data_IF_944185026296
#
_entry.id   IF_944185026296
#
_cell.length_a   1.000
_cell.length_b   1.000
_cell.length_c   1.000
_cell.angle_alpha   90.00
_cell.angle_beta   90.00
_cell.angle_gamma   90.00
#
_symmetry.space_group_name_H-M   'P 1'
#
loop_
_entity.id
_entity.type
_entity.pdbx_description
1 polymer ?
#
# COMPACT_ATOMS: atom_id res chain seq x y z
N UNK A 1 -9.55 18.05 5.03
CA UNK A 1 -10.59 17.16 5.33
C UNK A 1 -9.47 17.04 6.58
N UNK A 2 -10.42 17.17 8.49
CA UNK A 2 -10.19 16.59 9.48
C UNK A 2 -10.17 15.45 10.29
N UNK A 3 -9.09 15.24 10.43
CA UNK A 3 -8.63 13.72 10.92
C UNK A 3 -8.55 13.68 12.47
N UNK A 4 -9.46 12.93 13.14
CA UNK A 4 -9.22 13.00 14.64
C UNK A 4 -8.09 11.34 14.93
N UNK A 5 -7.15 11.96 16.07
CA UNK A 5 -6.65 10.57 16.78
C UNK A 5 -6.47 10.44 18.29
N UNK A 6 -7.45 9.84 18.99
CA UNK A 6 -6.90 9.67 19.72
C UNK A 6 -6.73 7.98 20.23
N UNK A 7 -6.22 7.49 21.80
CA UNK A 7 -5.53 5.94 22.02
C UNK A 7 -7.47 5.62 22.37
N UNK A 8 -8.21 6.65 22.85
CA UNK A 8 -9.78 6.30 22.84
C UNK A 8 -10.63 5.65 22.07
N UNK A 9 -9.82 5.53 21.16
CA UNK A 9 -10.95 5.56 19.63
C UNK A 9 -9.97 4.32 18.77
N UNK A 10 -9.18 3.66 19.70
CA UNK A 10 -8.56 2.64 19.37
C UNK A 10 -9.60 1.34 19.29
N UNK A 11 -10.06 0.58 18.36
CA UNK A 11 -11.26 -0.79 18.75
C UNK A 11 -10.31 -2.13 19.68
N UNK A 12 -11.17 -2.32 20.50
CA UNK A 12 -10.38 -3.59 21.37
C UNK A 12 -10.58 -4.64 20.89
N UNK A 13 -11.24 -4.58 19.60
CA UNK A 13 -11.50 -5.62 18.52
C UNK A 13 -11.80 -5.48 17.48
N UNK A 14 -11.01 -5.60 16.40
CA UNK A 14 -11.28 -5.93 14.61
C UNK A 14 -11.54 -7.03 14.62
N UNK A 15 -12.84 -7.02 13.75
CA UNK A 15 -13.13 -8.81 13.09
C UNK A 15 -13.57 -7.98 11.66
N UNK A 16 -12.62 -8.92 11.07
CA UNK A 16 -12.34 -8.82 9.80
C UNK A 16 -13.00 -10.15 8.44
N UNK A 17 -13.92 -9.35 8.18
CA UNK A 17 -15.15 -10.52 7.31
C UNK A 17 -14.89 -9.90 5.88
N UNK A 18 -14.44 -10.88 5.22
CA UNK A 18 -14.26 -11.08 3.75
C UNK A 18 -15.63 -10.67 2.86
N UNK A 19 -16.82 -11.84 3.35
CA UNK A 19 -17.89 -11.90 2.82
C UNK A 19 -18.28 -10.20 2.46
N UNK A 20 -18.07 -9.36 3.44
CA UNK A 20 -19.23 -8.25 3.44
C UNK A 20 -18.29 -7.20 2.19
N UNK A 21 -17.17 -7.60 1.32
CA UNK A 21 -16.94 -6.76 0.11
C UNK A 21 -17.43 -7.62 -0.85
N UNK A 22 -17.67 -8.63 -0.96
CA UNK A 22 -18.46 -9.55 -2.00
C UNK A 22 -19.21 -8.67 -3.24
N UNK A 23 -19.72 -7.39 -2.80
CA UNK A 23 -20.66 -6.57 -3.37
C UNK A 23 -19.94 -5.45 -3.40
N UNK A 24 -18.93 -5.09 -3.36
CA UNK A 24 -18.50 -3.73 -3.80
C UNK A 24 -17.87 -3.71 -5.04
N UNK A 25 -18.49 -2.64 -5.47
CA UNK A 25 -18.10 -1.85 -7.39
C UNK A 25 -16.55 -2.81 -7.31
N UNK A 26 -16.51 -2.92 -8.71
CA UNK A 26 -15.14 -2.71 -8.82
C UNK A 26 -14.28 -1.62 -8.74
N UNK A 27 -14.75 -0.18 -9.17
CA UNK A 27 -14.28 1.09 -8.91
C UNK A 27 -13.64 1.10 -7.43
N UNK A 28 -14.84 0.33 -6.64
CA UNK A 28 -14.34 0.73 -5.50
C UNK A 28 -13.01 -0.27 -4.72
N UNK A 29 -13.27 -1.23 -5.17
CA UNK A 29 -11.95 -2.54 -4.82
C UNK A 29 -10.54 -1.83 -5.61
N UNK A 30 -10.98 -1.27 -6.55
CA UNK A 30 -9.32 -0.69 -7.58
C UNK A 30 -8.84 -0.03 -6.26
N UNK A 31 -9.98 1.12 -6.07
CA UNK A 31 -9.18 2.42 -5.22
C UNK A 31 -8.95 2.12 -3.97
N UNK A 32 -9.71 1.26 -2.78
CA UNK A 32 -9.67 0.70 -1.51
C UNK A 32 -8.46 -0.42 -1.93
N UNK A 33 -8.33 -0.85 -2.82
CA UNK A 33 -6.95 -1.97 -2.88
C UNK A 33 -5.77 -1.46 -3.35
N UNK A 34 -5.71 0.05 -3.63
CA UNK A 34 -4.55 0.90 -4.13
C UNK A 34 -3.78 1.53 -2.83
N UNK A 35 -5.15 1.97 -2.42
CA UNK A 35 -4.80 1.91 -0.70
C UNK A 35 -3.85 1.42 0.19
N UNK A 36 -4.68 0.17 0.26
CA UNK A 36 -4.17 -0.91 0.68
C UNK A 36 -2.46 -1.31 0.89
N UNK A 37 -2.44 -1.25 -0.86
CA UNK A 37 -1.21 -1.83 -1.12
C UNK A 37 -0.09 -0.37 -0.79
N UNK A 38 -0.55 0.91 -0.98
CA UNK A 38 0.29 1.79 -0.43
C UNK A 38 0.54 2.19 0.98
N UNK A 39 -0.67 1.28 1.92
CA UNK A 39 -0.28 1.20 3.20
C UNK A 39 0.64 0.25 3.75
N UNK A 40 0.72 -0.64 2.33
CA UNK A 40 2.54 -1.90 2.91
C UNK A 40 3.12 -1.43 2.59
N UNK A 41 3.39 -0.54 1.41
CA UNK A 41 4.66 -0.52 0.63
C UNK A 41 5.49 0.88 1.23
N UNK A 42 4.80 1.72 1.86
CA UNK A 42 5.48 3.09 2.45
C UNK A 42 6.14 2.86 4.15
N UNK A 43 5.14 2.37 4.88
CA UNK A 43 5.86 1.35 6.39
C UNK A 43 6.94 0.68 5.99
N UNK A 44 6.94 -0.24 4.69
CA UNK A 44 8.31 -0.98 4.65
C UNK A 44 9.10 -0.04 4.73
N UNK A 45 9.32 0.47 3.44
CA UNK A 45 10.61 1.51 2.91
C UNK A 45 10.45 2.74 3.97
N UNK A 46 9.39 2.65 5.03
CA UNK A 46 9.91 3.91 6.01
C UNK A 46 11.16 4.06 7.24
N UNK A 47 11.84 4.99 7.71
CA UNK A 47 12.86 4.91 8.37
C UNK A 47 12.40 4.79 9.76
N UNK A 48 11.12 4.29 9.77
CA UNK A 48 11.29 3.94 11.69
C UNK A 48 10.32 2.29 10.77
N UNK A 49 10.75 1.74 9.81
CA UNK A 49 10.50 0.06 10.09
C UNK A 49 11.21 -0.76 11.02
N UNK A 50 10.44 -1.49 11.37
CA UNK A 50 11.16 -2.81 11.91
C UNK A 50 10.75 -4.16 11.79
N UNK A 51 11.38 -4.71 12.30
CA UNK A 51 11.45 -6.26 12.38
C UNK A 51 9.90 -6.93 12.21
N UNK A 52 8.83 -6.66 13.27
CA UNK A 52 7.83 -7.13 13.23
C UNK A 52 6.75 -6.28 11.72
N UNK A 53 6.67 -4.61 12.01
CA UNK A 53 6.33 -3.91 10.65
C UNK A 53 6.48 -4.67 9.66
N UNK A 54 8.01 -5.06 8.83
CA UNK A 54 8.85 -5.77 7.74
C UNK A 54 7.97 -7.05 7.38
N UNK A 55 7.25 -7.79 8.53
CA UNK A 55 6.80 -9.28 8.33
C UNK A 55 5.76 -9.16 7.93
N UNK A 56 4.62 -8.21 8.71
CA UNK A 56 3.37 -7.52 8.23
C UNK A 56 3.49 -6.84 6.73
N UNK A 57 4.22 -6.05 6.78
CA UNK A 57 4.25 -5.41 5.48
C UNK A 57 4.33 -6.58 3.76
N UNK A 58 5.77 -7.28 4.29
CA UNK A 58 5.82 -8.42 3.02
C UNK A 58 4.63 -9.15 2.74
N UNK A 59 4.02 -9.72 3.92
CA UNK A 59 2.70 -9.89 3.61
C UNK A 59 1.51 -9.67 2.94
N UNK A 60 1.43 -7.85 3.49
CA UNK A 60 0.67 -7.57 2.88
C UNK A 60 0.87 -7.26 1.61
N UNK A 61 2.09 -6.80 1.23
CA UNK A 61 2.37 -6.57 -0.77
C UNK A 61 2.14 -7.57 -1.35
N UNK A 62 2.79 -9.15 -0.83
CA UNK A 62 2.76 -10.09 -1.60
C UNK A 62 0.87 -10.65 -1.85
N UNK A 63 0.22 -10.34 -0.99
CA UNK A 63 -1.69 -10.82 -1.19
C UNK A 63 -2.15 -9.36 -1.67
N UNK A 64 -1.99 -8.19 -1.84
CA UNK A 64 -2.27 -7.58 -2.89
C UNK A 64 -1.27 -7.57 -3.92
N UNK A 65 -0.59 -7.87 -4.47
CA UNK A 65 0.20 -8.31 -5.93
C UNK A 65 -0.81 -9.55 -6.12
N UNK A 66 -0.59 -10.17 -5.76
CA UNK A 66 -1.23 -12.00 -6.52
C UNK A 66 -3.10 -11.34 -6.61
N UNK A 67 -3.90 -10.47 -5.72
CA UNK A 67 -4.94 -10.26 -5.65
C UNK A 67 -5.71 -9.33 -5.60
N UNK A 68 -5.03 -7.99 -6.06
CA UNK A 68 -5.76 -6.97 -6.28
C UNK A 68 -6.61 -7.18 -7.50
N UNK A 69 -5.91 -7.59 -8.70
CA UNK A 69 -6.65 -7.13 -10.32
C UNK A 69 -7.78 -8.53 -10.07
N UNK A 70 -7.18 -9.63 -9.30
CA UNK A 70 -8.25 -10.47 -9.21
C UNK A 70 -9.47 -10.20 -8.75
N UNK A 71 -9.39 -9.37 -7.18
CA UNK A 71 -10.65 -8.76 -7.00
C UNK A 71 -11.09 -7.86 -7.36
N UNK A 72 -10.75 -7.24 -8.48
CA UNK A 72 -11.07 -6.23 -9.44
C UNK A 72 -11.97 -6.82 -10.56
N UNK A 73 -11.55 -7.91 -11.13
CA UNK A 73 -12.27 -8.51 -11.95
C UNK A 73 -13.39 -9.31 -11.75
N UNK A 74 -12.74 -10.09 -10.72
CA UNK A 74 -14.42 -11.20 -10.16
C UNK A 74 -13.83 -10.60 -8.97
N UNK A 75 -14.89 -10.10 -8.64
CA UNK A 75 -15.36 -9.26 -7.36
C UNK A 75 -16.13 -10.44 -6.18
N UNK A 76 -16.40 -11.60 -7.01
CA UNK A 76 -16.77 -12.93 -6.01
C UNK A 76 -16.01 -13.89 -5.77
N UNK A 77 -14.84 -13.27 -5.85
CA UNK A 77 -13.63 -14.30 -5.81
C UNK A 77 -13.54 -14.14 -4.38
N UNK A 78 -14.20 -14.82 -3.29
CA UNK A 78 -13.98 -14.80 -1.57
C UNK A 78 -12.34 -15.51 -1.62
N UNK A 79 -11.41 -15.67 -1.86
CA UNK A 79 -10.02 -15.51 -1.54
C UNK A 79 -9.53 -14.26 -1.81
N UNK A 80 -9.55 -13.91 -3.13
CA UNK A 80 -9.43 -12.33 -3.43
C UNK A 80 -9.57 -11.48 -2.72
N UNK A 81 -10.90 -11.78 -1.87
CA UNK A 81 -11.58 -10.55 -1.11
C UNK A 81 -10.69 -10.76 0.38
N UNK A 82 -10.43 -12.13 0.54
CA UNK A 82 -9.78 -12.57 1.52
C UNK A 82 -8.07 -11.80 1.71
N UNK A 83 -7.55 -12.19 0.64
CA UNK A 83 -6.30 -11.46 0.42
C UNK A 83 -6.23 -10.31 0.74
N UNK A 84 -7.22 -9.24 0.30
CA UNK A 84 -7.54 -7.65 0.10
C UNK A 84 -7.71 -7.39 1.31
N UNK A 85 -8.60 -8.32 2.03
CA UNK A 85 -8.96 -7.73 3.23
C UNK A 85 -7.89 -7.58 4.44
N UNK A 86 -7.06 -9.08 4.42
CA UNK A 86 -5.95 -9.22 5.07
C UNK A 86 -4.46 -8.12 4.85
N UNK A 87 -4.43 -7.55 3.40
CA UNK A 87 -3.58 -6.31 3.32
C UNK A 87 -4.11 -5.21 3.89
N UNK A 88 -5.23 -5.13 3.95
CA UNK A 88 -6.05 -3.50 4.31
C UNK A 88 -5.81 -3.83 6.01
N UNK A 89 -5.99 -4.83 6.74
CA UNK A 89 -5.58 -5.11 7.86
C UNK A 89 -4.10 -4.92 8.36
N UNK A 90 -3.24 -5.10 7.31
CA UNK A 90 -1.73 -5.63 7.62
C UNK A 90 -1.09 -3.90 7.30
N UNK A 91 -1.43 -3.27 6.27
CA UNK A 91 -1.53 -2.02 6.21
C UNK A 91 -1.95 -0.93 6.77
N UNK A 92 -2.92 -1.30 7.89
CA UNK A 92 -3.11 -0.62 9.24
C UNK A 92 -2.83 -0.45 10.49
N UNK A 93 -2.10 -1.87 10.74
CA UNK A 93 -1.30 -2.20 11.55
C UNK A 93 0.26 -1.60 11.78
N UNK A 94 0.47 -1.64 10.31
CA UNK A 94 2.01 -0.99 9.77
C UNK A 94 2.02 0.29 10.29
N UNK A 95 0.99 1.03 9.39
CA UNK A 95 0.46 2.61 9.54
C UNK A 95 0.81 3.17 10.96
N UNK A 96 0.61 2.16 12.00
CA UNK A 96 0.11 2.35 13.70
C UNK A 96 1.77 2.30 13.79
N UNK A 97 2.97 1.82 13.50
CA UNK A 97 4.06 0.99 14.21
C UNK A 97 5.49 1.65 13.17
N UNK A 98 5.08 1.85 12.01
CA UNK A 98 6.08 2.57 11.03
C UNK A 98 5.85 3.72 10.25
N UNK A 99 4.69 4.58 10.61
CA UNK A 99 4.01 5.66 10.12
C UNK A 99 4.42 5.58 8.28
N UNK A 100 3.12 6.30 7.88
CA UNK A 100 3.76 6.50 6.36
C UNK A 100 4.39 7.29 5.65
N UNK A 101 4.42 7.40 4.72
CA UNK A 101 5.49 8.16 3.65
C UNK A 101 5.04 9.54 2.74
N UNK A 102 5.73 9.72 1.27
CA UNK A 102 5.01 10.93 1.01
C UNK A 102 3.79 11.12 0.42
N UNK A 103 3.67 9.45 0.04
CA UNK A 103 2.65 9.60 -1.07
C UNK A 103 1.42 9.94 -0.17
N UNK A 104 0.85 9.62 1.46
CA UNK A 104 -0.06 10.04 2.23
C UNK A 104 0.00 11.40 3.22
N UNK A 105 1.39 12.10 2.79
CA UNK A 105 1.99 13.23 2.78
C UNK A 105 0.96 14.38 2.06
N UNK A 106 1.28 13.61 0.55
CA UNK A 106 0.31 14.49 -0.53
C UNK A 106 -1.46 14.06 -0.60
N UNK A 107 -1.57 13.02 -0.02
CA UNK A 107 -3.29 12.64 -0.41
C UNK A 107 -4.18 13.43 0.64
N UNK A 108 -3.37 13.27 1.51
CA UNK A 108 -4.57 14.44 2.42
C UNK A 108 -4.85 15.77 2.56
N UNK A 109 -3.78 16.35 1.84
CA UNK A 109 -4.32 17.94 1.24
C UNK A 109 -4.96 17.75 0.14
N UNK A 110 -4.40 16.86 -1.21
CA UNK A 110 -4.98 16.77 -1.99
C UNK A 110 -6.76 16.74 -1.93
N UNK A 111 -7.08 15.32 -1.26
CA UNK A 111 -8.25 15.27 -1.27
C UNK A 111 -8.68 15.78 -0.14
N UNK A 112 -8.21 17.28 0.45
CA UNK A 112 -9.12 18.76 0.59
C UNK A 112 -9.31 19.67 -0.23
N UNK A 113 -8.61 20.00 -1.26
CA UNK A 113 -8.64 20.36 -2.49
C UNK A 113 -9.46 20.22 -3.44
N UNK A 114 -9.82 18.54 -3.60
CA UNK A 114 -10.39 18.02 -4.69
C UNK A 114 -11.32 16.48 -3.49
N UNK A 115 -12.26 17.21 -2.80
CA UNK A 115 -13.11 16.28 -2.43
C UNK A 115 -13.93 15.29 -3.17
N UNK A 116 -14.49 15.31 -4.69
CA UNK A 116 -14.83 14.21 -5.49
C UNK A 116 -13.76 13.30 -5.24
N UNK A 117 -12.30 13.64 -5.38
CA UNK A 117 -11.06 12.12 -5.66
C UNK A 117 -11.41 11.39 -4.64
N UNK A 118 -11.85 9.61 -4.64
CA UNK A 118 -11.75 9.28 -3.89
C UNK A 118 -9.72 9.26 -3.50
N UNK A 119 -9.59 8.67 -2.21
CA UNK A 119 -8.38 8.47 -0.82
C UNK A 119 -7.58 8.03 -1.96
N UNK A 120 -8.40 6.34 -2.15
CA UNK A 120 -7.06 5.68 -2.62
C UNK A 120 -6.58 5.84 -3.74
N UNK A 121 -7.61 6.07 -5.02
CA UNK A 121 -7.46 7.07 -5.86
C UNK A 121 -6.39 7.84 -6.05
N UNK A 122 -6.45 8.70 -5.22
CA UNK A 122 -5.38 10.05 -5.10
C UNK A 122 -3.37 8.66 -4.32
N UNK A 123 -3.86 7.66 -4.00
CA UNK A 123 -3.06 7.14 -2.96
C UNK A 123 -2.47 6.64 -4.33
N UNK A 124 -3.03 5.73 -5.24
CA UNK A 124 -2.45 4.52 -6.30
C UNK A 124 -1.74 6.07 -7.39
N UNK A 125 -2.47 7.02 -7.78
CA UNK A 125 -1.84 7.71 -8.64
C UNK A 125 -0.47 8.22 -8.39
N UNK A 126 -0.45 8.73 -7.03
CA UNK A 126 0.83 9.09 -6.75
C UNK A 126 1.94 8.07 -6.50
N UNK A 127 1.40 6.92 -5.83
CA UNK A 127 2.36 5.51 -5.35
C UNK A 127 3.54 5.63 -6.62
N UNK A 128 3.58 5.19 -7.31
CA UNK A 128 4.78 5.17 -8.37
C UNK A 128 6.00 6.32 -9.11
N UNK A 129 5.19 7.55 -8.83
CA UNK A 129 5.58 8.92 -8.90
C UNK A 129 6.76 9.27 -7.86
N UNK A 130 6.13 8.54 -6.04
CA UNK A 130 6.98 8.88 -5.23
C UNK A 130 8.08 7.98 -4.84
N UNK A 131 7.45 6.38 -5.44
CA UNK A 131 8.95 5.12 -5.30
C UNK A 131 10.02 6.04 -5.91
N UNK A 132 9.56 6.41 -7.09
CA UNK A 132 10.25 6.83 -8.57
C UNK A 132 11.29 8.06 -7.60
N UNK A 133 11.18 8.79 -7.38
CA UNK A 133 11.17 9.73 -6.80
C UNK A 133 12.17 9.77 -5.79
N UNK A 134 11.52 8.49 -4.76
CA UNK A 134 12.91 8.22 -3.44
C UNK A 134 13.48 7.94 -3.86
N UNK A 135 13.42 6.39 -4.62
CA UNK A 135 14.65 5.81 -5.63
C UNK A 135 15.42 6.64 -6.11
N UNK A 136 15.49 7.41 -6.97
CA UNK A 136 16.26 8.46 -7.85
C UNK A 136 17.03 9.18 -6.64
N UNK A 137 16.37 10.19 -5.37
CA UNK A 137 16.85 10.70 -4.17
C UNK A 137 18.06 9.80 -3.56
N UNK A 138 17.72 8.75 -2.86
CA UNK A 138 18.57 7.90 -2.64
C UNK A 138 19.67 7.68 -3.63
N UNK A 139 19.54 6.94 -5.07
CA UNK A 139 21.10 6.83 -5.75
C UNK A 139 21.83 7.62 -5.53
N UNK A 140 21.13 9.54 -5.84
CA UNK A 140 22.15 10.67 -5.67
C UNK A 140 22.58 10.66 -4.52
N UNK A 141 21.85 10.83 -3.86
CA UNK A 141 22.41 11.19 -2.23
C UNK A 141 23.18 10.56 -0.81
N UNK A 142 22.18 9.26 -0.68
CA UNK A 142 22.86 8.35 0.20
C UNK A 142 22.54 6.89 -0.88
N UNK A 143 23.60 6.57 -1.88
CA UNK A 143 23.68 5.57 -2.59
C UNK A 143 24.06 4.24 -1.99
N UNK A 144 24.38 4.31 -0.02
CA UNK A 144 24.65 3.06 0.90
C UNK A 144 22.89 2.90 1.50
N UNK A 145 22.55 3.65 1.42
CA UNK A 145 20.97 3.64 2.23
C UNK A 145 20.14 1.99 2.02
N UNK A 146 19.85 1.40 3.48
CA UNK A 146 19.58 0.20 2.72
C UNK A 146 18.28 0.29 2.38
N UNK A 147 17.49 1.38 2.55
CA UNK A 147 15.90 1.74 1.97
C UNK A 147 15.74 1.07 0.39
N UNK A 148 17.51 1.41 -0.65
CA UNK A 148 17.35 0.82 -1.87
C UNK A 148 17.11 -0.74 -2.04
N UNK A 149 17.53 -1.79 -0.84
CA UNK A 149 17.67 -2.95 -1.03
C UNK A 149 15.96 -2.97 -0.84
N UNK A 150 15.22 -2.34 -0.25
CA UNK A 150 13.79 -2.60 0.32
C UNK A 150 13.28 -2.18 -1.12
N UNK A 151 13.54 -1.20 -1.36
CA UNK A 151 12.78 -0.95 -3.36
C UNK A 151 12.95 -1.95 -4.10
N UNK A 152 14.00 -2.43 -3.72
CA UNK A 152 14.48 -4.10 -4.67
C UNK A 152 13.59 -5.29 -4.18
N UNK A 153 13.54 -5.59 -2.70
CA UNK A 153 12.28 -6.34 -2.16
C UNK A 153 11.13 -6.38 -2.57
N UNK A 154 10.53 -4.91 -2.67
CA UNK A 154 9.07 -4.33 -3.05
C UNK A 154 9.12 -5.13 -4.41
N UNK A 155 10.15 -4.74 -5.10
CA UNK A 155 9.91 -4.79 -6.91
C UNK A 155 9.94 -6.75 -7.31
N UNK A 156 10.52 -7.60 -6.45
CA UNK A 156 10.65 -8.95 -6.44
C UNK A 156 9.28 -9.13 -6.13
N UNK A 157 8.33 -9.11 -4.79
CA UNK A 157 7.37 -9.44 -4.24
C UNK A 157 6.06 -8.73 -5.38
N UNK A 158 6.07 -7.70 -5.59
CA UNK A 158 5.10 -7.22 -6.63
C UNK A 158 5.68 -7.80 -8.30
N UNK A 159 6.61 -8.40 -8.73
CA UNK A 159 6.29 -8.85 -10.11
C UNK A 159 6.80 -10.38 -9.78
N UNK A 160 7.55 -11.04 -8.52
CA UNK A 160 7.52 -12.96 -8.28
C UNK A 160 9.03 -12.89 -8.88
N UNK A 161 9.80 -11.90 -9.35
CA UNK A 161 11.41 -12.14 -10.31
C UNK A 161 11.91 -11.64 -9.22
N UNK A 162 13.29 -12.82 -8.53
CA UNK A 162 13.58 -12.18 -7.59
C UNK A 162 15.18 -11.53 -7.83
N UNK A 163 15.08 -11.40 -9.80
CA UNK A 163 15.81 -10.72 -10.08
C UNK A 163 15.22 -8.78 -10.10
N UNK A 164 14.47 -9.22 -9.79
CA UNK A 164 13.77 -7.04 -10.39
C UNK A 164 14.43 -6.30 -9.28
N UNK A 165 14.68 -5.19 -9.52
CA UNK A 165 14.87 -3.89 -9.13
C UNK A 165 13.85 -2.60 -8.72
N UNK A 166 14.08 -2.10 -8.02
CA UNK A 166 13.19 -0.95 -7.69
C UNK A 166 12.50 -0.02 -9.11
N UNK A 167 13.05 -0.24 -10.16
CA UNK A 167 12.63 0.25 -11.34
C UNK A 167 11.46 -0.40 -11.97
N UNK A 168 11.74 -1.67 -11.69
CA UNK A 168 10.47 -2.50 -12.28
C UNK A 168 9.28 -2.68 -11.56
N UNK A 169 9.68 -2.75 -9.74
CA UNK A 169 8.37 -1.69 -9.32
C UNK A 169 7.70 -1.06 -9.25
N UNK A 170 8.42 0.20 -9.79
CA UNK A 170 7.49 1.05 -10.00
C UNK A 170 7.08 1.01 -11.70
N UNK A 171 7.24 0.90 -12.07
CA UNK A 171 6.46 -0.06 -13.50
C UNK A 171 5.45 -0.79 -12.95
N UNK A 172 5.05 -1.73 -12.30
CA UNK A 172 4.84 -2.60 -12.33
C UNK A 172 3.40 -1.75 -11.36
N UNK A 173 3.84 -0.98 -10.32
CA UNK A 173 2.71 0.13 -9.90
C UNK A 173 2.48 0.74 -10.53
N UNK A 174 2.78 1.30 -12.11
CA UNK A 174 2.02 2.27 -12.71
C UNK A 174 1.17 1.84 -13.70
N UNK A 175 1.46 0.00 -13.95
CA UNK A 175 0.41 -0.59 -14.95
C UNK A 175 -0.79 -1.22 -14.20
N UNK A 176 -0.62 -1.07 -12.89
CA UNK A 176 -1.96 -1.51 -11.99
C UNK A 176 -2.79 -0.19 -11.76
N UNK A 177 -2.29 0.39 -11.33
CA UNK A 177 -3.07 2.26 -11.15
C UNK A 177 -3.53 2.86 -12.24
#
# INVERSE_FOLDING_TARGET
KVSLRSPLMLPKVALIDPELTLSLPPIVTASTGLDALTQCIEPFVSHLSNPLTDGICREGITRAARSLRQAFEHGDDIQARTDMSLAALFGGLALANAKLGAVYGFAGPLGGMYPSAPHGVICGLLLPFVMAANVQALKSREPQNPALGRYDEVAQILTGDSTASASDGVSWVRELA
#
